data_IF_129735319995
#
_entry.id   IF_129735319995
#
_cell.length_a   1.000
_cell.length_b   1.000
_cell.length_c   1.000
_cell.angle_alpha   90.00
_cell.angle_beta   90.00
_cell.angle_gamma   90.00
#
_symmetry.space_group_name_H-M   'P 1'
#
loop_
_entity.id
_entity.type
_entity.pdbx_description
1 polymer ?
#
# COMPACT_ATOMS: atom_id res chain seq x y z
N UNK A 1 33.88 -32.71 54.43
CA UNK A 1 34.45 -31.76 53.74
C UNK A 1 33.55 -30.62 53.14
N UNK A 2 34.05 -29.21 52.91
CA UNK A 2 33.76 -27.95 54.10
C UNK A 2 32.23 -27.21 53.58
N UNK A 3 31.76 -27.09 54.50
CA UNK A 3 30.30 -26.25 54.70
C UNK A 3 30.19 -24.65 54.22
N UNK A 4 29.50 -23.86 53.23
CA UNK A 4 29.92 -22.56 53.25
C UNK A 4 29.23 -21.57 55.12
N UNK A 5 29.52 -20.19 54.32
CA UNK A 5 28.32 -19.56 54.30
C UNK A 5 29.04 -18.25 53.82
N UNK A 6 27.67 -16.92 53.42
CA UNK A 6 27.43 -15.90 53.00
C UNK A 6 28.15 -14.81 54.12
N UNK A 7 28.54 -13.83 54.00
CA UNK A 7 28.06 -12.05 54.43
C UNK A 7 28.56 -11.31 53.11
N UNK A 8 27.36 -10.38 53.39
CA UNK A 8 27.74 -8.98 53.14
C UNK A 8 29.05 -7.30 53.80
N UNK A 9 29.50 -6.74 53.36
CA UNK A 9 29.06 -5.26 53.68
C UNK A 9 29.82 -4.14 52.90
N UNK A 10 29.41 -3.32 52.88
CA UNK A 10 29.34 -2.02 52.01
C UNK A 10 31.19 -1.05 52.60
N UNK A 11 31.12 -0.68 52.22
CA UNK A 11 31.95 0.66 52.43
C UNK A 11 32.61 1.66 51.14
N UNK A 12 31.67 2.54 50.56
CA UNK A 12 32.34 3.96 51.20
C UNK A 12 33.36 4.74 50.76
N UNK A 13 33.58 5.67 49.47
CA UNK A 13 32.94 6.87 49.54
C UNK A 13 34.07 7.98 49.66
N UNK A 14 34.77 8.73 48.87
CA UNK A 14 35.60 10.21 48.78
C UNK A 14 35.45 10.28 46.86
N UNK A 15 35.12 11.74 47.11
CA UNK A 15 35.09 13.08 47.34
C UNK A 15 35.75 13.91 46.65
N UNK A 16 36.01 14.57 45.38
CA UNK A 16 35.87 15.84 45.01
C UNK A 16 37.61 16.47 45.27
N UNK A 17 38.06 17.72 44.53
CA UNK A 17 37.49 18.32 43.70
C UNK A 17 38.30 19.05 42.65
N UNK A 18 37.70 20.06 41.94
CA UNK A 18 38.56 21.24 41.22
C UNK A 18 40.01 21.64 41.11
N UNK A 19 40.46 22.18 40.09
CA UNK A 19 39.89 23.54 38.90
C UNK A 19 41.00 24.28 38.46
N UNK A 20 41.11 24.13 37.25
CA UNK A 20 41.28 25.52 36.36
C UNK A 20 42.48 26.06 36.33
N UNK A 21 43.13 27.53 35.47
CA UNK A 21 43.93 28.08 35.24
C UNK A 21 45.26 27.74 34.41
N UNK A 22 45.41 28.33 32.88
CA UNK A 22 44.77 28.98 32.23
C UNK A 22 45.91 29.31 31.11
N UNK A 23 45.88 30.02 30.37
CA UNK A 23 46.68 30.25 29.22
C UNK A 23 46.06 31.55 27.74
N UNK A 24 46.57 32.45 27.84
CA UNK A 24 46.14 33.73 26.61
C UNK A 24 47.23 33.68 25.28
N UNK A 25 46.42 33.59 24.12
CA UNK A 25 46.83 35.20 22.90
C UNK A 25 45.62 34.94 21.60
N UNK A 26 45.81 36.64 21.71
CA UNK A 26 45.29 37.34 20.39
C UNK A 26 45.40 36.51 19.08
N UNK A 27 45.27 36.54 17.79
CA UNK A 27 44.47 38.19 17.51
C UNK A 27 43.54 38.44 16.47
N UNK A 28 42.93 39.51 16.14
CA UNK A 28 42.19 39.75 15.60
C UNK A 28 42.46 40.27 13.97
N UNK A 29 41.37 39.94 13.28
CA UNK A 29 40.86 41.66 12.72
C UNK A 29 39.62 41.44 11.42
N UNK A 30 39.12 42.47 12.20
CA UNK A 30 38.05 43.21 10.98
C UNK A 30 37.61 42.39 9.78
N UNK A 31 35.88 42.72 10.33
CA UNK A 31 34.93 43.77 9.63
C UNK A 31 35.10 44.36 8.40
N UNK A 32 34.31 43.42 7.00
CA UNK A 32 33.89 44.98 6.36
C UNK A 32 32.80 44.25 5.54
N UNK A 33 31.44 45.25 5.88
CA UNK A 33 30.36 45.30 4.90
C UNK A 33 30.36 46.35 3.86
N UNK A 34 30.12 45.63 2.66
CA UNK A 34 29.42 46.53 1.21
C UNK A 34 27.70 46.82 1.31
N UNK A 35 26.80 47.43 1.80
CA UNK A 35 25.46 47.68 0.95
C UNK A 35 25.79 48.67 -0.25
N UNK A 36 25.00 48.27 -1.70
CA UNK A 36 24.67 49.42 -2.07
C UNK A 36 23.48 49.19 -2.49
N UNK A 37 22.70 50.12 -3.37
CA UNK A 37 21.13 50.48 -3.58
C UNK A 37 20.99 50.38 -4.97
N UNK A 38 19.76 50.16 -5.50
CA UNK A 38 18.56 50.41 -6.87
C UNK A 38 19.16 51.38 -7.82
N UNK A 39 18.87 50.79 -8.84
CA UNK A 39 17.76 51.77 -9.41
C UNK A 39 17.15 50.73 -10.55
N UNK A 40 15.51 51.44 -10.78
CA UNK A 40 14.80 50.93 -11.71
C UNK A 40 14.69 51.52 -13.00
N UNK A 41 14.17 50.59 -14.05
CA UNK A 41 13.58 51.53 -15.32
C UNK A 41 12.33 50.57 -15.87
N UNK A 42 11.49 50.54 -16.67
CA UNK A 42 10.29 50.19 -17.00
C UNK A 42 10.83 50.25 -18.43
N UNK A 43 10.14 49.19 -19.64
CA UNK A 43 9.98 49.01 -20.56
C UNK A 43 9.47 47.31 -21.18
N UNK A 44 8.23 47.70 -21.37
CA UNK A 44 7.33 47.20 -22.29
C UNK A 44 7.41 47.64 -23.73
N UNK A 45 7.05 47.01 -24.75
CA UNK A 45 6.85 45.81 -25.43
C UNK A 45 7.88 44.73 -26.74
N UNK A 46 7.40 43.83 -27.22
CA UNK A 46 7.62 43.39 -28.41
C UNK A 46 7.24 41.77 -28.43
N UNK A 47 6.41 41.64 -29.62
CA UNK A 47 5.90 39.97 -29.98
C UNK A 47 7.22 39.53 -30.50
N UNK A 48 7.48 37.80 -30.21
CA UNK A 48 8.17 37.27 -31.25
C UNK A 48 7.29 35.66 -30.43
N UNK A 49 6.40 35.19 -31.64
CA UNK A 49 5.92 33.31 -31.26
C UNK A 49 7.25 32.74 -31.26
N UNK A 50 7.15 31.85 -30.27
CA UNK A 50 8.05 30.78 -30.43
C UNK A 50 7.20 29.29 -30.51
N UNK A 51 7.26 28.75 -31.26
CA UNK A 51 5.87 27.13 -31.46
C UNK A 51 6.19 26.43 -30.30
N UNK A 52 5.42 26.00 -29.48
CA UNK A 52 5.11 25.21 -28.28
C UNK A 52 5.43 23.74 -29.55
N UNK A 53 6.42 22.84 -29.52
CA UNK A 53 7.00 21.22 -29.93
C UNK A 53 6.34 20.50 -29.30
N UNK A 54 4.90 20.57 -29.68
CA UNK A 54 4.27 18.83 -29.00
C UNK A 54 4.85 17.78 -29.05
N UNK A 55 5.49 16.84 -28.24
CA UNK A 55 6.29 15.28 -28.19
C UNK A 55 4.76 14.88 -29.12
N UNK A 56 5.71 14.07 -30.33
CA UNK A 56 4.58 13.48 -30.94
C UNK A 56 3.85 12.25 -29.94
N UNK A 57 2.83 11.90 -29.74
CA UNK A 57 2.27 10.61 -30.03
C UNK A 57 2.61 9.26 -30.35
N UNK A 58 3.62 8.59 -30.31
CA UNK A 58 3.68 7.42 -31.24
C UNK A 58 2.55 6.38 -30.89
N UNK A 59 1.99 6.22 -32.18
CA UNK A 59 1.25 5.11 -32.44
C UNK A 59 1.19 3.56 -31.87
N UNK A 60 0.64 3.38 -30.44
CA UNK A 60 0.51 2.18 -30.08
C UNK A 60 -0.18 1.19 -31.55
N UNK A 61 0.56 0.29 -32.22
CA UNK A 61 -0.28 -0.45 -33.45
C UNK A 61 -1.51 -1.01 -32.68
N UNK A 62 -2.75 -0.77 -32.87
CA UNK A 62 -3.74 -1.68 -32.49
C UNK A 62 -3.59 -3.15 -33.53
N UNK A 63 -3.48 -4.19 -33.09
CA UNK A 63 -3.89 -5.20 -34.19
C UNK A 63 -5.54 -6.04 -33.85
N UNK A 64 -6.51 -5.01 -34.94
CA UNK A 64 -7.33 -5.02 -34.94
C UNK A 64 -7.86 -6.64 -35.12
N UNK A 65 -9.02 -6.59 -34.79
CA UNK A 65 -9.43 -8.48 -34.81
C UNK A 65 -10.28 -8.16 -36.03
N UNK A 66 -9.86 -9.21 -37.65
CA UNK A 66 -10.88 -9.52 -38.36
C UNK A 66 -11.80 -10.18 -38.24
N UNK A 67 -13.20 -9.71 -37.69
CA UNK A 67 -14.42 -10.18 -37.62
C UNK A 67 -14.95 -10.39 -39.24
N UNK A 68 -15.21 -11.70 -39.28
CA UNK A 68 -15.89 -12.46 -40.74
C UNK A 68 -16.95 -12.67 -40.53
N UNK A 69 -18.16 -12.36 -40.37
CA UNK A 69 -19.80 -12.36 -40.44
C UNK A 69 -19.85 -13.15 -42.13
N UNK A 70 -19.99 -14.15 -42.24
CA UNK A 70 -20.52 -14.41 -43.46
C UNK A 70 -21.47 -15.65 -43.30
N UNK A 71 -22.62 -15.84 -43.28
CA UNK A 71 -23.80 -16.59 -42.69
C UNK A 71 -24.82 -17.00 -44.14
N UNK A 72 -24.59 -18.34 -44.00
CA UNK A 72 -25.68 -19.34 -44.69
C UNK A 72 -26.22 -18.73 -46.50
N UNK A 73 -25.50 -19.62 -46.94
CA UNK A 73 -27.04 -20.43 -48.05
C UNK A 73 -26.72 -21.52 -48.67
N UNK A 74 -27.83 -22.32 -49.14
CA UNK A 74 -27.87 -23.53 -50.34
C UNK A 74 -27.24 -24.68 -49.74
N UNK A 75 -27.62 -25.81 -49.57
CA UNK A 75 -27.20 -26.85 -49.86
C UNK A 75 -28.48 -27.51 -50.63
N UNK A 76 -27.59 -28.07 -51.76
CA UNK A 76 -27.87 -29.48 -52.72
C UNK A 76 -26.49 -29.10 -53.54
N UNK A 77 -25.82 -30.86 -53.09
CA UNK A 77 -26.59 -32.06 -53.27
C UNK A 77 -26.17 -32.78 -54.62
N UNK A 78 -24.80 -33.64 -54.83
CA UNK A 78 -25.29 -34.41 -56.43
C UNK A 78 -23.69 -35.26 -55.93
N UNK A 79 -23.97 -36.30 -56.81
CA UNK A 79 -22.78 -37.31 -56.17
C UNK A 79 -21.64 -37.72 -57.42
N UNK A 80 -21.08 -38.96 -57.41
CA UNK A 80 -20.15 -39.74 -57.79
C UNK A 80 -18.86 -39.64 -58.57
N UNK A 81 -18.02 -40.66 -58.55
CA UNK A 81 -16.78 -40.59 -59.13
C UNK A 81 -15.24 -40.10 -58.26
N UNK A 82 -14.61 -40.91 -57.73
CA UNK A 82 -14.24 -42.51 -58.50
C UNK A 82 -13.16 -42.58 -59.28
N UNK A 83 -12.41 -43.62 -58.49
CA UNK A 83 -10.94 -44.28 -59.01
C UNK A 83 -9.33 -43.30 -58.90
N UNK A 84 -8.42 -44.11 -58.62
CA UNK A 84 -6.70 -44.61 -58.96
C UNK A 84 -6.19 -43.63 -59.34
N UNK A 85 -4.88 -43.68 -59.16
CA UNK A 85 -4.36 -44.13 -57.99
C UNK A 85 -2.51 -44.61 -58.83
N UNK A 86 -1.75 -44.87 -57.63
CA UNK A 86 -0.40 -45.79 -57.53
C UNK A 86 1.00 -44.61 -58.26
N UNK A 87 2.26 -44.32 -58.62
CA UNK A 87 3.11 -45.76 -57.69
C UNK A 87 4.74 -45.59 -57.36
N UNK A 88 5.19 -45.37 -56.23
CA UNK A 88 6.85 -46.16 -56.33
C UNK A 88 7.37 -44.81 -57.04
N UNK A 89 8.77 -44.29 -56.45
CA UNK A 89 9.72 -45.27 -55.67
C UNK A 89 11.21 -44.63 -55.46
N UNK A 90 11.50 -44.61 -53.78
CA UNK A 90 12.35 -45.84 -53.99
C UNK A 90 13.76 -45.96 -53.69
N UNK A 91 14.00 -45.89 -52.33
CA UNK A 91 15.78 -45.90 -52.31
C UNK A 91 16.31 -45.21 -50.99
N UNK A 92 16.97 -45.39 -49.86
CA UNK A 92 17.63 -46.98 -49.46
C UNK A 92 19.21 -46.40 -49.36
N UNK A 93 19.57 -46.34 -48.43
CA UNK A 93 20.80 -46.88 -47.71
C UNK A 93 20.65 -46.44 -46.44
N UNK A 94 21.28 -47.03 -45.46
CA UNK A 94 22.11 -47.67 -44.62
C UNK A 94 23.44 -47.08 -44.35
N UNK A 95 24.14 -46.65 -43.34
CA UNK A 95 24.09 -48.40 -42.36
C UNK A 95 24.08 -47.82 -40.81
N UNK A 96 23.77 -48.86 -39.84
CA UNK A 96 23.65 -48.56 -38.17
C UNK A 96 24.82 -48.67 -37.96
N UNK A 97 24.89 -48.05 -36.14
CA UNK A 97 25.67 -48.53 -35.27
C UNK A 97 24.69 -48.64 -34.20
N UNK A 98 25.64 -49.75 -33.49
CA UNK A 98 24.54 -50.16 -31.96
C UNK A 98 25.48 -49.73 -30.73
N UNK A 99 25.00 -49.74 -29.54
CA UNK A 99 23.71 -50.42 -28.76
C UNK A 99 24.00 -50.31 -27.12
N UNK A 100 22.83 -50.99 -26.41
CA UNK A 100 22.79 -50.89 -25.49
C UNK A 100 22.50 -49.78 -23.96
N UNK A 101 21.68 -49.56 -23.38
CA UNK A 101 20.87 -50.73 -22.23
C UNK A 101 19.48 -49.17 -22.45
N UNK A 102 18.06 -49.84 -21.92
CA UNK A 102 17.47 -50.72 -22.33
C UNK A 102 16.37 -51.29 -20.72
N UNK A 103 14.99 -50.43 -20.90
CA UNK A 103 13.97 -51.00 -20.45
C UNK A 103 13.71 -49.86 -19.33
N UNK A 104 11.87 -49.90 -19.52
CA UNK A 104 10.85 -50.09 -20.18
C UNK A 104 9.50 -50.05 -20.01
N UNK A 105 8.80 -50.15 -20.95
CA UNK A 105 7.31 -49.09 -21.18
C UNK A 105 6.51 -50.53 -21.85
N UNK A 106 5.75 -50.81 -21.51
CA UNK A 106 4.89 -51.76 -22.12
C UNK A 106 3.30 -50.88 -22.12
N UNK A 107 2.99 -51.03 -24.18
CA UNK A 107 1.82 -50.20 -24.04
C UNK A 107 1.11 -51.33 -24.68
N UNK A 108 -0.96 -50.86 -24.56
CA UNK A 108 -1.55 -51.87 -24.80
C UNK A 108 -2.99 -51.22 -24.83
N UNK A 109 -4.08 -51.41 -24.18
CA UNK A 109 -4.83 -50.80 -25.61
C UNK A 109 -6.04 -50.54 -25.70
N UNK A 110 -6.98 -49.38 -26.20
CA UNK A 110 -7.88 -48.63 -25.44
C UNK A 110 -9.02 -49.59 -25.64
N UNK A 111 -10.25 -49.43 -25.39
CA UNK A 111 -11.25 -50.25 -25.25
C UNK A 111 -12.50 -48.69 -24.58
N UNK A 112 -13.59 -49.39 -25.27
CA UNK A 112 -14.70 -47.89 -25.94
C UNK A 112 -15.46 -47.52 -24.73
N UNK A 113 -16.56 -46.43 -25.02
CA UNK A 113 -17.58 -46.21 -24.34
C UNK A 113 -18.27 -46.26 -23.36
N UNK A 114 -18.77 -44.95 -22.54
CA UNK A 114 -19.60 -45.06 -21.86
C UNK A 114 -20.04 -43.34 -21.75
N UNK A 115 -21.00 -42.82 -22.77
CA UNK A 115 -21.31 -41.33 -22.04
C UNK A 115 -22.13 -41.31 -21.08
N UNK A 116 -21.85 -39.74 -20.48
CA UNK A 116 -22.48 -39.69 -19.22
C UNK A 116 -22.75 -37.98 -19.40
N UNK A 117 -23.40 -37.74 -19.74
CA UNK A 117 -23.90 -35.91 -20.43
C UNK A 117 -24.16 -35.12 -18.85
N UNK A 118 -22.59 -34.40 -18.02
CA UNK A 118 -23.35 -33.71 -17.18
C UNK A 118 -23.29 -31.76 -17.64
N UNK A 119 -24.89 -31.65 -17.11
CA UNK A 119 -25.38 -30.55 -17.29
C UNK A 119 -24.63 -29.30 -17.00
N UNK A 120 -23.60 -28.46 -17.42
CA UNK A 120 -22.61 -27.42 -16.48
C UNK A 120 -23.60 -26.37 -16.40
N UNK A 121 -24.78 -26.24 -15.64
CA UNK A 121 -25.34 -25.34 -15.22
C UNK A 121 -26.44 -25.30 -14.47
N UNK A 122 -25.00 -25.34 -13.15
CA UNK A 122 -25.94 -25.47 -11.82
C UNK A 122 -25.04 -24.85 -10.51
N UNK A 123 -23.64 -24.50 -10.68
CA UNK A 123 -23.01 -23.78 -9.40
C UNK A 123 -23.07 -22.19 -9.09
N UNK A 124 -23.73 -21.67 -10.03
CA UNK A 124 -23.89 -19.96 -10.08
C UNK A 124 -25.34 -19.66 -9.44
N UNK A 125 -26.03 -20.91 -9.42
CA UNK A 125 -27.38 -20.38 -8.83
C UNK A 125 -27.31 -21.36 -7.30
N UNK A 126 -26.51 -21.74 -6.77
CA UNK A 126 -26.15 -22.84 -5.31
C UNK A 126 -26.09 -21.68 -4.26
N UNK A 127 -25.06 -20.64 -5.06
CA UNK A 127 -24.46 -19.36 -4.22
C UNK A 127 -25.36 -18.28 -3.78
N UNK A 128 -25.92 -17.92 -5.03
CA UNK A 128 -26.87 -17.16 -5.29
C UNK A 128 -27.90 -17.20 -4.13
N UNK A 129 -28.68 -18.41 -4.19
CA UNK A 129 -29.60 -19.19 -3.17
C UNK A 129 -29.20 -19.10 -1.90
N UNK A 130 -27.89 -19.78 -1.19
CA UNK A 130 -27.45 -19.29 -0.33
C UNK A 130 -27.04 -18.05 0.56
N UNK A 131 -27.13 -16.88 -0.46
CA UNK A 131 -26.23 -15.81 0.27
C UNK A 131 -28.42 -14.98 0.36
N UNK A 132 -29.20 -15.64 -0.51
CA UNK A 132 -30.51 -15.35 -0.16
C UNK A 132 -31.19 -15.91 1.42
N UNK A 133 -31.00 -16.82 1.36
CA UNK A 133 -31.16 -17.95 2.58
C UNK A 133 -30.32 -17.35 4.06
N UNK A 134 -29.52 -17.01 3.83
CA UNK A 134 -28.56 -16.40 5.14
C UNK A 134 -29.16 -14.79 5.46
N UNK A 135 -29.15 -14.37 4.55
CA UNK A 135 -30.22 -13.40 4.63
C UNK A 135 -31.15 -12.78 5.05
N UNK A 136 -32.50 -13.81 5.01
CA UNK A 136 -33.63 -14.56 5.52
C UNK A 136 -33.73 -14.43 7.08
N UNK A 137 -32.66 -15.57 7.22
CA UNK A 137 -32.08 -15.86 8.73
C UNK A 137 -31.87 -14.57 9.33
N UNK A 138 -31.54 -13.82 8.94
CA UNK A 138 -30.82 -12.73 9.74
C UNK A 138 -32.02 -11.58 9.88
N UNK A 139 -33.04 -11.59 8.59
CA UNK A 139 -34.22 -10.72 8.78
C UNK A 139 -34.55 -11.05 9.54
N UNK A 140 -35.11 -12.36 9.54
CA UNK A 140 -36.13 -13.60 10.69
C UNK A 140 -35.34 -13.12 12.03
N UNK A 141 -34.54 -12.86 12.49
CA UNK A 141 -33.68 -13.29 13.62
C UNK A 141 -33.78 -11.48 14.38
N UNK A 142 -33.63 -10.82 13.51
CA UNK A 142 -34.21 -8.97 13.66
C UNK A 142 -35.59 -9.02 14.11
N UNK A 143 -36.47 -9.62 13.03
CA UNK A 143 -38.15 -9.48 13.50
C UNK A 143 -37.87 -10.47 15.06
N UNK A 144 -37.68 -11.24 15.25
CA UNK A 144 -38.06 -12.26 16.28
C UNK A 144 -37.26 -11.72 17.77
N UNK A 145 -36.16 -10.75 17.41
CA UNK A 145 -35.99 -9.38 18.81
C UNK A 145 -37.24 -8.32 18.84
N UNK A 146 -38.02 -7.91 17.91
CA UNK A 146 -38.83 -7.21 18.39
C UNK A 146 -40.14 -7.76 18.37
N UNK A 147 -40.57 -9.26 18.67
CA UNK A 147 -41.95 -9.58 18.89
C UNK A 147 -41.91 -10.82 20.47
N UNK A 148 -40.56 -10.46 20.98
CA UNK A 148 -40.92 -10.75 22.46
C UNK A 148 -41.23 -9.99 23.29
N UNK A 149 -42.62 -9.59 23.60
CA UNK A 149 -42.70 -9.10 24.54
C UNK A 149 -44.69 -9.15 25.05
N UNK A 150 -44.86 -9.38 25.59
CA UNK A 150 -45.92 -9.93 26.15
C UNK A 150 -45.92 -11.01 26.82
N UNK A 151 -45.54 -11.73 28.13
CA UNK A 151 -46.62 -12.32 29.22
C UNK A 151 -45.84 -12.05 30.45
N UNK A 152 -47.04 -11.72 31.57
CA UNK A 152 -46.45 -10.94 32.67
C UNK A 152 -46.03 -11.97 33.62
N UNK A 153 -45.38 -11.67 34.46
CA UNK A 153 -44.48 -12.47 36.07
C UNK A 153 -44.06 -11.93 36.11
N UNK A 154 -43.43 -12.01 37.71
CA UNK A 154 -43.55 -11.24 39.02
C UNK A 154 -41.87 -10.85 39.14
N UNK A 155 -41.50 -9.55 39.07
CA UNK A 155 -40.67 -9.45 40.95
C UNK A 155 -38.97 -9.75 40.36
N UNK A 156 -38.43 -9.03 39.20
CA UNK A 156 -37.08 -8.44 39.24
C UNK A 156 -37.19 -7.36 38.60
N UNK A 157 -36.73 -5.98 39.21
CA UNK A 157 -36.65 -4.79 38.33
C UNK A 157 -34.84 -4.77 38.61
N UNK A 158 -34.26 -4.65 37.47
CA UNK A 158 -33.03 -4.39 37.21
C UNK A 158 -32.51 -2.75 36.52
N UNK A 159 -32.52 -1.72 37.60
CA UNK A 159 -32.29 -0.76 37.53
C UNK A 159 -30.75 -0.55 37.03
N UNK A 160 -30.20 -0.77 35.52
CA UNK A 160 -29.08 -0.31 35.29
C UNK A 160 -28.92 -0.41 34.18
N UNK A 161 -29.57 -1.00 33.13
CA UNK A 161 -29.46 -1.51 31.59
C UNK A 161 -29.68 -0.61 30.25
N UNK A 162 -30.69 0.52 30.95
CA UNK A 162 -30.89 1.72 30.57
C UNK A 162 -29.77 2.70 30.43
N UNK A 163 -29.60 3.16 31.46
CA UNK A 163 -28.92 4.08 31.94
C UNK A 163 -27.40 3.73 31.07
N UNK A 164 -26.90 2.22 31.33
CA UNK A 164 -25.47 1.84 30.76
C UNK A 164 -25.93 1.80 29.00
N UNK A 165 -26.73 1.25 28.84
CA UNK A 165 -27.15 1.86 26.95
C UNK A 165 -27.13 2.86 26.49
N UNK A 166 -27.70 3.62 27.45
CA UNK A 166 -27.09 5.27 26.99
C UNK A 166 -26.07 6.26 27.09
N UNK A 167 -25.06 5.82 27.83
CA UNK A 167 -24.12 6.06 28.18
C UNK A 167 -23.22 5.74 27.01
N UNK A 168 -23.30 3.96 26.59
CA UNK A 168 -22.92 3.68 25.73
C UNK A 168 -22.87 3.88 24.28
N UNK A 169 -24.10 4.31 24.01
CA UNK A 169 -24.42 5.43 22.50
C UNK A 169 -24.13 6.57 22.44
N UNK A 170 -23.75 7.04 23.73
CA UNK A 170 -23.00 8.52 23.77
C UNK A 170 -21.34 8.27 23.74
N UNK A 171 -20.72 7.56 24.45
CA UNK A 171 -19.43 7.30 23.91
C UNK A 171 -19.53 6.99 21.85
N UNK A 172 -20.08 5.99 21.96
CA UNK A 172 -20.23 5.85 20.51
C UNK A 172 -20.39 6.79 19.17
N UNK A 173 -21.32 7.87 19.97
CA UNK A 173 -21.46 8.99 18.92
C UNK A 173 -20.33 10.08 19.24
N UNK A 174 -19.64 10.17 20.21
CA UNK A 174 -18.69 10.88 20.42
C UNK A 174 -17.66 10.37 19.86
N UNK A 175 -17.25 9.62 19.89
CA UNK A 175 -16.31 8.96 18.72
C UNK A 175 -16.40 9.06 17.43
N UNK A 176 -17.30 8.93 16.99
CA UNK A 176 -17.98 9.30 15.49
C UNK A 176 -17.95 10.65 15.43
N UNK A 177 -18.21 11.54 16.07
CA UNK A 177 -18.01 12.35 15.75
C UNK A 177 -16.70 13.04 15.88
N UNK A 178 -15.95 12.73 16.84
CA UNK A 178 -14.51 13.04 16.77
C UNK A 178 -13.61 12.55 15.40
N UNK A 179 -14.10 11.01 15.24
CA UNK A 179 -13.31 10.62 13.79
C UNK A 179 -13.62 11.26 12.31
N UNK A 180 -15.04 12.04 12.35
CA UNK A 180 -15.06 12.53 11.54
C UNK A 180 -14.65 13.92 11.61
N UNK A 181 -14.08 14.71 12.86
CA UNK A 181 -13.56 15.86 12.74
C UNK A 181 -12.08 15.89 12.88
N UNK A 182 -11.80 14.70 12.89
CA UNK A 182 -9.73 14.58 13.43
C UNK A 182 -9.04 15.13 12.18
N UNK A 183 -8.44 15.96 12.36
CA UNK A 183 -7.14 16.22 11.29
C UNK A 183 -6.58 15.16 10.14
N UNK A 184 -6.79 15.03 9.55
CA UNK A 184 -5.90 13.71 8.32
C UNK A 184 -5.41 14.98 7.52
N UNK A 185 -3.82 13.71 6.84
CA UNK A 185 -3.65 13.98 5.27
C UNK A 185 -4.63 14.45 3.81
N UNK A 186 -4.39 15.06 3.11
CA UNK A 186 -5.47 15.14 2.01
C UNK A 186 -5.17 13.47 1.44
N UNK A 187 -6.54 13.38 0.74
CA UNK A 187 -5.81 12.00 -0.01
C UNK A 187 -4.69 11.92 -1.04
N UNK A 188 -4.24 13.38 -2.19
CA UNK A 188 -3.34 13.13 -2.86
C UNK A 188 -2.02 13.37 -1.84
N UNK A 189 -1.84 14.19 -0.98
CA UNK A 189 -0.80 13.42 -0.33
C UNK A 189 -0.76 12.45 0.35
N UNK A 190 -1.45 11.88 1.24
CA UNK A 190 -1.43 10.27 1.72
C UNK A 190 -1.61 9.56 0.51
N UNK A 191 -1.83 9.68 -0.66
CA UNK A 191 -1.30 8.80 -1.60
C UNK A 191 0.10 9.02 -2.16
N UNK A 192 0.54 10.42 -1.73
CA UNK A 192 1.88 10.36 -2.65
C UNK A 192 2.89 9.79 -1.59
N UNK A 193 2.66 10.36 -0.24
CA UNK A 193 3.35 9.78 0.79
C UNK A 193 3.63 8.17 1.24
N UNK A 194 2.68 7.46 0.87
CA UNK A 194 2.18 5.68 0.61
C UNK A 194 2.84 5.52 -0.25
N UNK A 195 3.22 5.96 -1.09
CA UNK A 195 4.08 5.48 -2.57
C UNK A 195 5.82 6.17 -2.33
N UNK A 196 5.73 7.05 -1.81
CA UNK A 196 7.33 7.84 -1.46
C UNK A 196 7.90 6.62 0.02
N UNK A 197 6.83 6.21 0.86
CA UNK A 197 7.59 5.04 1.93
C UNK A 197 7.16 3.90 1.98
N UNK A 198 7.07 3.47 0.61
CA UNK A 198 6.83 1.70 -0.13
C UNK A 198 8.32 1.77 -1.07
N UNK A 199 8.76 0.23 -0.75
CA UNK A 199 9.92 -0.02 -1.58
C UNK A 199 9.93 -0.85 -2.71
N UNK A 200 8.95 -1.80 -2.44
CA UNK A 200 7.78 -2.83 -3.08
C UNK A 200 6.64 -2.79 -3.46
N UNK A 201 6.45 -3.31 -4.35
CA UNK A 201 4.82 -3.01 -4.77
C UNK A 201 3.87 -4.61 -5.94
N UNK A 202 2.83 -4.53 -5.94
CA UNK A 202 2.54 -5.74 -6.81
C UNK A 202 1.68 -4.44 -7.86
N UNK A 203 2.98 -5.19 -8.88
CA UNK A 203 2.63 -4.41 -10.51
C UNK A 203 1.73 -5.65 -11.38
N UNK A 204 0.79 -5.29 -11.96
CA UNK A 204 -0.03 -5.73 -12.54
C UNK A 204 0.54 -5.30 -14.07
N UNK A 205 0.35 -6.31 -14.87
CA UNK A 205 0.60 -6.29 -16.26
C UNK A 205 -0.69 -7.17 -17.20
N UNK A 206 -0.54 -7.23 -18.53
CA UNK A 206 -1.12 -7.89 -19.30
C UNK A 206 -0.70 -8.67 -19.94
N UNK A 207 -0.48 -10.23 -19.47
CA UNK A 207 0.48 -10.93 -19.79
C UNK A 207 -0.02 -11.28 -21.50
N UNK A 208 1.33 -10.98 -21.75
CA UNK A 208 1.93 -11.25 -23.73
C UNK A 208 1.40 -12.95 -24.39
N UNK A 209 1.16 -13.37 -23.35
CA UNK A 209 1.70 -15.30 -23.41
C UNK A 209 0.18 -15.43 -23.49
N UNK A 210 -0.77 -15.53 -22.33
CA UNK A 210 -1.45 -15.70 -22.05
C UNK A 210 -3.18 -15.22 -22.54
N UNK A 211 -2.54 -13.56 -22.57
CA UNK A 211 -3.85 -12.98 -22.53
C UNK A 211 -4.49 -12.24 -21.07
N UNK A 212 -4.67 -13.00 -20.06
CA UNK A 212 -4.57 -12.41 -18.70
C UNK A 212 -3.78 -11.23 -17.69
N UNK A 213 -4.67 -11.04 -16.89
CA UNK A 213 -3.79 -10.34 -16.18
C UNK A 213 -3.08 -10.97 -15.46
N UNK A 214 -1.62 -10.49 -16.10
CA UNK A 214 -0.36 -10.80 -14.46
C UNK A 214 -0.41 -9.90 -13.24
N UNK A 215 0.76 -10.55 -12.86
CA UNK A 215 0.74 -9.71 -11.01
C UNK A 215 2.08 -10.26 -10.65
N UNK A 216 2.66 -9.55 -10.59
CA UNK A 216 4.06 -9.58 -9.96
C UNK A 216 4.55 -8.82 -8.65
N UNK A 217 5.45 -8.92 -8.01
CA UNK A 217 6.15 -8.27 -6.46
C UNK A 217 7.52 -7.58 -7.39
N UNK A 218 7.25 -6.22 -7.14
CA UNK A 218 8.51 -5.28 -8.30
C UNK A 218 8.97 -4.65 -6.93
N UNK A 219 10.58 -4.46 -6.63
CA UNK A 219 10.97 -3.25 -6.42
C UNK A 219 11.17 -1.62 -7.33
N UNK A 220 10.62 -0.54 -6.75
CA UNK A 220 10.70 0.92 -7.44
C UNK A 220 11.07 1.37 -6.36
N UNK A 221 11.28 2.68 -7.45
CA UNK A 221 11.32 4.07 -6.65
C UNK A 221 10.32 4.99 -6.96
N UNK A 222 10.34 5.75 -5.83
CA UNK A 222 9.11 7.35 -6.57
C UNK A 222 10.34 8.00 -6.81
N UNK A 223 10.13 8.68 -8.09
CA UNK A 223 10.86 10.48 -8.19
C UNK A 223 10.48 11.05 -7.12
N UNK A 224 11.44 11.69 -6.96
CA UNK A 224 11.69 13.08 -6.18
C UNK A 224 10.45 13.91 -6.39
N UNK A 225 10.46 14.48 -7.76
CA UNK A 225 9.40 15.53 -8.59
C UNK A 225 7.89 15.48 -8.63
N UNK A 226 7.87 13.93 -9.36
CA UNK A 226 6.78 14.10 -9.70
C UNK A 226 5.64 12.48 -8.78
N UNK A 227 6.82 11.86 -7.99
CA UNK A 227 6.48 10.02 -7.74
C UNK A 227 6.04 9.20 -8.50
N UNK A 228 6.22 9.61 -9.69
CA UNK A 228 5.79 8.36 -10.37
C UNK A 228 6.87 7.62 -10.28
N UNK A 229 6.89 6.05 -10.60
CA UNK A 229 7.76 5.05 -9.74
C UNK A 229 8.89 4.61 -11.32
N UNK A 230 9.78 4.67 -10.89
CA UNK A 230 10.81 4.19 -11.40
C UNK A 230 11.39 2.73 -11.27
N UNK A 231 11.57 1.94 -12.07
CA UNK A 231 11.48 0.55 -12.08
C UNK A 231 13.12 0.02 -12.53
N UNK A 232 13.69 -0.71 -12.18
CA UNK A 232 14.77 -1.74 -13.07
C UNK A 232 14.29 -2.89 -12.92
N UNK A 233 14.31 -3.14 -14.35
CA UNK A 233 13.56 -4.78 -14.61
C UNK A 233 14.48 -5.35 -15.45
N UNK A 234 14.89 -7.30 -15.16
CA UNK A 234 16.03 -7.94 -15.60
C UNK A 234 14.76 -8.45 -17.23
N UNK A 235 15.39 -8.27 -18.69
CA UNK A 235 15.17 -8.82 -19.62
C UNK A 235 14.45 -10.66 -19.14
N UNK A 236 14.98 -11.03 -18.29
CA UNK A 236 13.90 -12.71 -17.86
C UNK A 236 12.98 -12.85 -17.40
N UNK A 237 12.24 -11.57 -17.04
CA UNK A 237 11.34 -11.28 -15.86
C UNK A 237 10.39 -11.20 -17.32
N UNK A 238 9.08 -12.00 -16.84
CA UNK A 238 7.53 -11.99 -17.53
C UNK A 238 7.10 -10.78 -17.59
N UNK A 239 6.91 -9.79 -16.35
CA UNK A 239 6.12 -8.41 -16.54
C UNK A 239 7.51 -7.41 -17.51
N UNK A 240 8.39 -8.08 -17.80
CA UNK A 240 9.22 -7.07 -18.58
C UNK A 240 9.03 -7.32 -19.97
N UNK A 241 8.91 -8.13 -20.71
CA UNK A 241 8.11 -9.02 -21.75
C UNK A 241 6.69 -8.29 -22.09
N UNK A 242 5.62 -8.64 -20.87
CA UNK A 242 4.52 -7.77 -20.65
C UNK A 242 4.44 -6.54 -21.04
N UNK A 243 5.15 -6.10 -20.64
CA UNK A 243 5.44 -4.02 -20.43
C UNK A 243 6.00 -3.83 -22.41
N UNK A 244 6.85 -4.72 -22.73
CA UNK A 244 7.19 -4.49 -23.77
C UNK A 244 6.41 -4.29 -25.25
N UNK A 245 5.33 -5.54 -24.73
CA UNK A 245 4.16 -5.73 -25.35
C UNK A 245 2.94 -4.67 -25.13
N UNK A 246 2.62 -4.40 -24.05
CA UNK A 246 1.75 -3.32 -23.82
C UNK A 246 2.35 -2.62 -22.68
N UNK A 247 2.63 -1.20 -22.59
CA UNK A 247 3.24 -0.65 -21.75
C UNK A 247 1.55 0.05 -20.37
N UNK A 248 0.48 -0.77 -20.55
CA UNK A 248 -0.33 -0.30 -19.34
C UNK A 248 -0.63 -1.10 -18.07
N UNK A 249 -0.24 -0.55 -16.75
CA UNK A 249 0.06 -1.75 -16.20
C UNK A 249 -0.60 -0.80 -14.91
N UNK A 250 -0.62 -2.10 -13.66
CA UNK A 250 -0.85 -0.48 -12.82
C UNK A 250 -0.10 -1.24 -10.95
N UNK A 251 0.62 0.24 -10.49
CA UNK A 251 1.27 -0.69 -9.55
C UNK A 251 0.35 -0.51 -7.85
N UNK A 252 0.02 -1.29 -6.86
CA UNK A 252 -0.11 -1.39 -5.73
C UNK A 252 0.97 -1.59 -4.44
N UNK A 253 0.66 -0.29 -3.89
CA UNK A 253 1.84 -0.29 -2.88
C UNK A 253 0.33 -0.37 -1.63
N UNK A 254 1.15 -1.00 -0.50
CA UNK A 254 0.64 -1.23 0.75
C UNK A 254 1.06 -0.29 1.64
N UNK A 255 0.71 -0.03 2.82
CA UNK A 255 1.07 0.70 3.93
C UNK A 255 2.30 -0.16 5.02
N UNK A 256 3.36 0.71 5.28
CA UNK A 256 4.29 -0.15 6.14
C UNK A 256 3.51 -1.08 7.45
N UNK A 257 3.67 -2.25 7.48
CA UNK A 257 2.46 -2.66 8.70
C UNK A 257 1.47 -3.36 8.13
N UNK A 258 1.54 -3.51 7.25
CA UNK A 258 -0.41 -3.51 6.44
C UNK A 258 -0.57 -5.09 6.90
N UNK A 259 -1.50 -5.60 7.32
CA UNK A 259 -2.17 -6.88 7.47
C UNK A 259 -3.18 -7.11 7.16
N UNK A 260 -4.40 -6.51 6.50
CA UNK A 260 -5.62 -6.80 5.83
C UNK A 260 -6.31 -5.38 5.25
N UNK A 261 -7.26 -5.64 4.77
CA UNK A 261 -8.15 -4.70 3.87
C UNK A 261 -8.50 -3.59 4.61
N UNK A 262 -8.43 -2.98 5.84
CA UNK A 262 -8.72 -1.73 7.26
C UNK A 262 -7.26 -1.52 6.43
N UNK A 263 -6.27 -2.07 6.17
CA UNK A 263 -5.05 -0.67 6.07
C UNK A 263 -4.71 0.09 4.97
N UNK A 264 -4.07 1.21 4.94
CA UNK A 264 -3.50 1.91 4.25
C UNK A 264 -2.78 1.45 2.90
N UNK A 265 -3.24 1.44 1.48
CA UNK A 265 -3.25 1.20 0.34
C UNK A 265 -3.37 2.21 -0.59
N UNK A 266 -2.17 2.02 -2.40
CA UNK A 266 -2.68 2.90 -2.94
C UNK A 266 -2.46 2.18 -4.20
N UNK A 267 -3.43 2.43 -5.17
CA UNK A 267 -3.23 1.96 -6.49
C UNK A 267 -2.85 3.06 -7.28
N UNK A 268 -1.81 2.88 -8.14
CA UNK A 268 -1.75 3.63 -9.20
C UNK A 268 -1.27 2.91 -10.50
N UNK A 269 -2.39 3.73 -11.38
CA UNK A 269 -2.54 2.99 -12.95
C UNK A 269 -1.90 3.95 -13.96
N UNK A 270 -1.58 3.61 -15.04
CA UNK A 270 -0.86 4.32 -15.79
C UNK A 270 0.09 3.42 -16.97
N UNK A 271 1.41 3.92 -17.76
CA UNK A 271 1.69 3.76 -18.85
C UNK A 271 3.03 3.44 -18.36
N UNK A 272 4.00 2.42 -18.55
CA UNK A 272 5.72 2.28 -18.04
C UNK A 272 5.88 1.83 -19.20
N UNK A 273 7.09 3.04 -19.39
CA UNK A 273 7.80 2.76 -20.80
C UNK A 273 9.64 2.27 -20.78
N UNK A 274 10.39 1.28 -21.36
CA UNK A 274 12.03 1.10 -20.83
C UNK A 274 12.55 2.88 -21.56
N UNK A 275 13.63 3.02 -20.67
CA UNK A 275 14.17 4.33 -20.28
C UNK A 275 15.45 4.09 -22.01
N UNK A 276 15.18 4.75 -23.03
CA UNK A 276 15.96 4.33 -23.57
C UNK A 276 17.40 5.58 -23.95
N UNK A 277 17.53 6.98 -23.06
CA UNK A 277 18.03 7.79 -23.07
C UNK A 277 18.89 7.13 -22.11
N UNK A 278 20.34 6.92 -22.05
CA UNK A 278 21.63 6.78 -21.12
C UNK A 278 21.58 7.39 -20.17
N UNK A 279 21.47 8.61 -20.29
CA UNK A 279 21.70 9.77 -19.37
C UNK A 279 20.52 9.79 -18.75
N UNK A 280 19.12 9.76 -18.95
CA UNK A 280 18.05 9.49 -18.10
C UNK A 280 17.86 8.57 -17.25
N UNK A 281 18.16 6.95 -18.22
CA UNK A 281 18.53 6.18 -17.44
C UNK A 281 19.16 6.09 -16.34
N UNK A 282 20.37 6.60 -16.52
CA UNK A 282 21.56 7.33 -15.01
C UNK A 282 21.53 7.52 -13.96
N UNK A 283 20.51 8.98 -14.53
CA UNK A 283 19.39 9.86 -12.98
C UNK A 283 18.68 8.78 -12.70
N UNK A 284 17.64 8.22 -13.11
CA UNK A 284 16.42 7.11 -12.56
C UNK A 284 17.23 6.23 -11.99
N UNK A 285 18.13 5.22 -12.21
CA UNK A 285 19.29 4.46 -11.69
C UNK A 285 19.11 4.92 -10.39
N UNK A 286 20.41 6.16 -10.45
CA UNK A 286 20.29 6.87 -9.28
C UNK A 286 19.40 7.33 -7.94
N UNK A 287 18.30 7.87 -8.32
CA UNK A 287 16.89 7.65 -7.84
C UNK A 287 16.80 6.02 -7.14
N UNK A 288 16.62 5.74 -8.01
CA UNK A 288 16.37 4.35 -7.77
C UNK A 288 17.22 3.73 -6.41
N UNK A 289 18.44 3.45 -6.32
CA UNK A 289 19.85 3.38 -5.55
C UNK A 289 19.08 3.93 -4.21
N UNK A 290 18.97 4.71 -4.15
CA UNK A 290 18.57 5.87 -2.79
C UNK A 290 17.46 5.09 -1.74
N UNK A 291 17.10 4.46 -3.18
CA UNK A 291 15.94 3.87 -2.30
C UNK A 291 16.26 2.21 -1.54
N UNK A 292 17.26 1.63 -2.41
CA UNK A 292 17.82 0.38 -2.95
C UNK A 292 18.78 0.17 -2.91
N UNK A 293 19.83 0.37 -1.95
CA UNK A 293 20.95 0.93 -1.44
C UNK A 293 21.90 -0.55 -1.48
N UNK A 294 21.00 -2.00 -1.44
CA UNK A 294 21.52 -3.07 -1.68
C UNK A 294 21.61 -3.69 -3.39
N UNK A 295 20.75 -2.84 -4.11
CA UNK A 295 20.52 -3.65 -5.78
C UNK A 295 22.08 -2.87 -6.38
N UNK A 296 22.98 -3.69 -6.53
CA UNK A 296 24.11 -4.11 -7.05
C UNK A 296 23.75 -4.63 -8.56
N UNK A 297 22.98 -5.59 -8.57
CA UNK A 297 22.24 -6.14 -10.14
C UNK A 297 21.89 -5.35 -10.84
N UNK A 298 20.96 -3.96 -10.18
CA UNK A 298 21.06 -3.14 -11.46
C UNK A 298 21.91 -2.28 -12.67
N UNK A 299 22.90 -3.11 -12.24
CA UNK A 299 23.98 -2.38 -13.11
C UNK A 299 24.60 -3.52 -14.19
N UNK A 300 23.98 -4.77 -13.73
CA UNK A 300 24.19 -5.91 -14.99
C UNK A 300 23.47 -5.74 -16.34
N UNK A 301 23.68 -6.18 -17.12
CA UNK A 301 23.26 -5.78 -18.90
C UNK A 301 21.72 -6.57 -18.70
N UNK A 302 21.62 -7.58 -18.45
CA UNK A 302 20.34 -7.78 -18.85
C UNK A 302 19.66 -6.81 -17.96
N UNK A 303 19.37 -5.66 -17.06
CA UNK A 303 18.38 -4.90 -15.97
C UNK A 303 18.85 -3.48 -17.09
N UNK A 304 17.64 -2.90 -17.46
CA UNK A 304 16.69 -2.02 -17.48
C UNK A 304 16.28 -1.31 -17.24
N UNK A 305 16.19 0.00 -17.16
CA UNK A 305 15.63 1.17 -16.38
C UNK A 305 14.47 1.21 -17.29
N UNK A 306 12.97 1.70 -16.64
CA UNK A 306 12.04 1.76 -16.84
C UNK A 306 10.98 2.44 -16.13
N UNK A 307 10.32 3.78 -16.58
CA UNK A 307 9.82 5.07 -16.12
C UNK A 307 8.68 4.84 -16.29
N UNK A 308 7.12 5.17 -15.10
CA UNK A 308 5.47 5.67 -15.64
C UNK A 308 5.60 6.99 -16.27
N UNK A 309 5.57 7.13 -17.34
CA UNK A 309 5.87 8.71 -17.87
C UNK A 309 4.05 8.56 -18.06
N UNK A 310 3.12 8.36 -18.18
CA UNK A 310 1.73 8.73 -17.81
C UNK A 310 1.06 8.50 -16.93
N UNK A 311 0.23 8.88 -16.16
CA UNK A 311 -0.28 8.55 -14.94
C UNK A 311 -2.13 8.45 -15.49
N UNK A 312 -2.78 7.58 -15.21
CA UNK A 312 -4.16 7.36 -15.89
C UNK A 312 -5.11 8.03 -14.93
N UNK A 313 -4.44 7.14 -13.44
CA UNK A 313 -5.54 7.09 -12.33
C UNK A 313 -4.68 6.63 -10.69
N UNK A 314 -5.50 7.61 -9.72
CA UNK A 314 -4.90 6.95 -8.63
C UNK A 314 -5.82 6.83 -7.50
N UNK A 315 -5.78 5.53 -7.06
CA UNK A 315 -7.43 4.86 -6.06
C UNK A 315 -6.63 4.40 -4.58
N UNK A 316 -6.80 5.63 -3.98
CA UNK A 316 -6.13 5.86 -1.91
C UNK A 316 -7.49 5.03 -1.41
N UNK A 317 -6.65 3.84 -0.65
CA UNK A 317 -7.70 3.49 0.71
C UNK A 317 -7.28 3.59 1.75
N UNK A 318 -7.22 4.76 2.67
CA UNK A 318 -6.43 5.52 3.43
C UNK A 318 -6.97 5.06 4.77
N UNK A 319 -7.09 3.43 5.18
CA UNK A 319 -8.01 2.64 6.09
C UNK A 319 -9.29 4.03 6.61
N UNK A 320 -9.76 3.20 7.89
CA UNK A 320 -11.47 3.64 7.80
C UNK A 320 -12.25 4.43 7.44
N UNK A 321 -12.84 3.17 6.33
CA UNK A 321 -13.72 3.53 5.16
C UNK A 321 -13.36 4.65 3.81
N UNK A 322 -12.60 5.39 4.58
CA UNK A 322 -11.86 6.33 3.29
C UNK A 322 -11.16 5.76 2.11
N UNK A 323 -11.67 5.47 1.60
CA UNK A 323 -11.67 5.25 -0.14
C UNK A 323 -11.89 6.31 -0.68
N UNK A 324 -10.57 6.93 -2.32
CA UNK A 324 -11.38 8.18 -2.69
C UNK A 324 -10.24 7.89 -4.02
N UNK A 325 -10.88 8.37 -5.18
CA UNK A 325 -10.19 8.81 -6.61
C UNK A 325 -9.57 9.76 -6.53
N UNK A 326 -8.00 9.94 -6.49
CA UNK A 326 -7.25 11.24 -6.59
C UNK A 326 -6.93 11.21 -8.29
N UNK A 327 -6.87 12.74 -8.60
CA UNK A 327 -6.93 12.86 -10.10
C UNK A 327 -5.33 13.53 -9.91
N UNK A 328 -4.85 13.08 -11.16
CA UNK A 328 -3.23 12.45 -11.21
C UNK A 328 -2.41 14.03 -10.95
N UNK A 329 -3.07 14.52 -11.84
CA UNK A 329 -2.67 16.29 -11.59
C UNK A 329 -2.28 16.44 -10.20
N UNK A 330 -3.17 16.24 -9.09
CA UNK A 330 -2.90 16.34 -7.81
C UNK A 330 -2.44 15.67 -7.13
N UNK A 331 -2.24 14.53 -7.57
CA UNK A 331 -1.07 13.51 -6.87
C UNK A 331 0.31 13.81 -7.15
N UNK A 332 0.80 14.17 -8.50
CA UNK A 332 2.03 14.70 -9.21
C UNK A 332 2.20 15.88 -7.97
N UNK A 333 1.30 16.86 -7.98
CA UNK A 333 2.22 17.92 -7.07
C UNK A 333 1.78 18.49 -5.75
N UNK A 334 1.43 17.06 -5.18
CA UNK A 334 0.98 16.78 -3.54
C UNK A 334 2.47 16.70 -2.97
N UNK A 335 2.65 17.16 -1.69
CA UNK A 335 3.98 16.80 -1.03
C UNK A 335 4.37 15.67 -0.19
N UNK A 336 5.46 14.90 -0.79
CA UNK A 336 5.21 13.93 0.38
C UNK A 336 5.53 14.30 2.40
N UNK A 337 4.72 13.64 2.65
CA UNK A 337 4.84 13.66 4.58
C UNK A 337 6.24 13.27 5.08
N UNK A 338 6.96 14.59 5.46
CA UNK A 338 7.97 14.50 6.00
C UNK A 338 8.11 13.57 7.44
N UNK A 339 6.99 13.44 8.30
CA UNK A 339 7.16 12.93 9.45
C UNK A 339 6.76 11.21 9.50
N UNK A 340 6.17 11.32 8.20
CA UNK A 340 5.54 9.63 8.53
C UNK A 340 6.88 8.68 8.09
N UNK A 341 8.24 9.30 7.32
CA UNK A 341 9.04 8.51 7.57
C UNK A 341 9.76 7.86 8.53
N UNK A 342 9.66 8.75 9.60
CA UNK A 342 9.83 8.41 11.16
C UNK A 342 8.94 7.94 11.96
N UNK A 343 8.17 6.83 11.27
CA UNK A 343 6.82 6.72 11.50
C UNK A 343 7.06 5.30 12.11
N UNK A 344 8.08 4.83 11.83
CA UNK A 344 8.13 3.05 12.61
C UNK A 344 9.29 3.14 14.13
N UNK A 345 10.23 4.18 14.29
CA UNK A 345 10.99 4.16 15.23
C UNK A 345 10.28 5.11 16.20
N UNK A 346 9.48 6.11 16.47
CA UNK A 346 8.25 6.94 16.68
C UNK A 346 7.21 5.88 17.52
N UNK A 347 6.63 5.14 16.59
CA UNK A 347 5.60 4.63 17.34
C UNK A 347 6.34 3.01 17.91
N UNK A 348 7.18 2.34 17.82
CA UNK A 348 8.23 1.65 18.40
C UNK A 348 8.43 1.77 20.12
N UNK A 349 8.98 3.08 20.09
CA UNK A 349 9.25 3.78 21.43
C UNK A 349 7.89 4.20 22.35
N UNK A 350 7.20 4.48 21.48
CA UNK A 350 6.22 5.02 22.16
C UNK A 350 5.36 3.84 22.81
N UNK A 351 4.67 2.22 21.89
CA UNK A 351 4.46 1.35 21.98
C UNK A 351 5.17 0.25 22.91
N UNK A 352 6.19 0.50 23.47
CA UNK A 352 7.70 -0.25 24.40
C UNK A 352 7.78 0.39 25.30
N UNK A 353 7.78 2.32 25.67
CA UNK A 353 8.47 2.55 26.86
C UNK A 353 6.82 3.37 27.67
N UNK A 354 5.84 3.56 26.50
CA UNK A 354 4.60 4.29 26.94
C UNK A 354 3.45 3.46 26.93
N UNK A 355 3.01 2.07 26.60
CA UNK A 355 2.26 0.72 26.01
C UNK A 355 0.62 1.70 27.04
N UNK A 356 0.71 1.83 28.31
CA UNK A 356 0.15 2.18 29.29
C UNK A 356 -0.46 3.40 29.36
N UNK A 357 0.29 4.66 28.85
CA UNK A 357 -0.18 6.15 28.39
C UNK A 357 -1.26 5.77 27.24
N UNK A 358 -1.18 4.78 26.13
CA UNK A 358 -2.11 5.03 24.70
C UNK A 358 -3.30 4.70 24.70
N UNK A 359 -3.60 3.98 25.58
CA UNK A 359 -5.62 3.73 26.08
C UNK A 359 -6.12 5.26 26.80
N UNK A 360 -4.95 5.86 27.67
CA UNK A 360 -5.48 7.38 27.84
C UNK A 360 -5.57 8.49 26.62
N UNK A 361 -4.87 8.68 26.04
CA UNK A 361 -5.20 9.27 24.94
C UNK A 361 -6.36 8.83 23.76
N UNK A 362 -6.61 7.27 23.45
CA UNK A 362 -8.24 7.34 23.13
C UNK A 362 -8.84 8.02 23.98
N UNK A 363 -9.10 7.15 25.04
CA UNK A 363 -10.27 7.61 26.09
C UNK A 363 -10.35 9.29 26.16
N UNK A 364 -9.01 10.02 26.64
CA UNK A 364 -9.61 11.36 26.39
C UNK A 364 -9.97 12.23 25.30
N UNK A 365 -9.57 11.91 24.89
CA UNK A 365 -9.64 12.54 23.31
C UNK A 365 -11.03 12.04 22.33
N UNK A 366 -11.17 11.10 22.47
CA UNK A 366 -12.73 10.55 21.77
C UNK A 366 -13.73 9.89 22.79
N UNK A 367 -13.48 10.53 23.47
CA UNK A 367 -14.95 9.99 25.07
C UNK A 367 -14.79 8.62 24.76
N UNK A 368 -14.36 7.59 24.48
CA UNK A 368 -14.56 6.20 24.29
C UNK A 368 -13.34 5.55 25.12
N UNK A 369 -13.87 4.68 26.06
CA UNK A 369 -12.83 3.68 27.17
C UNK A 369 -12.47 2.63 26.04
N UNK A 370 -11.72 2.28 26.07
CA UNK A 370 -10.85 1.44 25.46
C UNK A 370 -9.71 0.26 26.65
N UNK A 371 -9.92 -0.84 26.20
CA UNK A 371 -8.57 -1.92 27.11
C UNK A 371 -6.88 -1.38 26.78
N UNK A 372 -6.99 -1.69 25.81
CA UNK A 372 -5.48 -1.53 25.06
C UNK A 372 -5.62 -0.62 23.83
N UNK A 373 -4.31 0.09 23.81
CA UNK A 373 -3.93 0.25 22.32
C UNK A 373 -2.85 0.96 22.16
N UNK A 374 -2.15 0.48 20.72
CA UNK A 374 -1.25 0.60 20.22
C UNK A 374 -0.96 1.84 18.87
N UNK A 375 0.15 2.57 19.17
CA UNK A 375 0.09 3.40 17.50
C UNK A 375 0.72 2.51 16.00
N UNK A 376 0.06 2.93 15.29
CA UNK A 376 0.34 2.24 13.62
C UNK A 376 1.52 2.93 13.11
N UNK A 377 0.67 4.53 13.39
CA UNK A 377 1.58 5.53 12.52
C UNK A 377 1.71 7.16 12.65
N UNK A 378 2.60 7.74 12.55
CA UNK A 378 2.65 8.98 12.89
C UNK A 378 2.51 9.83 11.45
N UNK A 379 2.02 10.69 11.11
CA UNK A 379 2.15 12.33 10.40
C UNK A 379 2.12 13.45 10.49
N UNK A 380 2.67 14.55 10.15
CA UNK A 380 2.58 15.68 10.18
C UNK A 380 0.80 16.28 10.55
N UNK A 381 0.22 15.46 11.00
CA UNK A 381 -1.47 15.95 11.15
C UNK A 381 -1.98 15.18 12.67
N UNK A 382 -1.14 14.06 12.64
CA UNK A 382 -1.38 13.26 14.15
C UNK A 382 -0.73 11.99 13.86
N UNK A 383 -1.45 11.20 15.02
CA UNK A 383 -1.22 9.70 15.18
C UNK A 383 -2.35 8.51 14.85
N UNK A 384 -2.29 7.52 14.18
CA UNK A 384 -2.90 6.59 13.60
C UNK A 384 -2.72 5.40 15.26
N UNK A 385 -3.60 4.72 15.73
CA UNK A 385 -3.77 3.79 17.15
C UNK A 385 -4.81 2.94 16.80
N UNK A 386 -4.29 1.83 16.45
CA UNK A 386 -5.04 0.47 16.98
C UNK A 386 -5.71 0.40 18.58
N UNK A 387 -6.83 0.61 18.97
CA UNK A 387 -7.46 0.11 19.45
C UNK A 387 -7.96 -1.19 20.26
N UNK A 388 -8.64 -1.35 21.63
CA UNK A 388 -9.23 -2.51 21.72
C UNK A 388 -10.35 -2.67 22.79
N UNK A 389 -11.59 -2.64 22.66
CA UNK A 389 -12.74 -2.62 23.76
C UNK A 389 -13.75 -3.86 23.10
N UNK A 390 -14.11 -4.70 24.14
CA UNK A 390 -14.83 -5.80 24.04
C UNK A 390 -14.63 -6.88 23.25
N UNK A 391 -13.38 -7.37 23.19
CA UNK A 391 -12.48 -8.10 22.03
C UNK A 391 -13.06 -7.40 20.79
N UNK A 392 -13.12 -6.58 20.45
CA UNK A 392 -12.96 -5.54 18.94
C UNK A 392 -11.95 -5.29 19.12
N UNK A 393 -11.25 -4.87 17.59
CA UNK A 393 -10.41 -4.21 17.64
C UNK A 393 -10.34 -3.21 16.56
N UNK A 394 -10.08 -1.68 16.54
CA UNK A 394 -10.49 -1.02 15.73
C UNK A 394 -9.15 -0.44 15.29
N UNK A 395 -9.42 1.27 14.92
CA UNK A 395 -8.16 2.23 14.69
C UNK A 395 -8.79 3.68 14.80
N UNK A 396 -8.15 4.65 15.43
CA UNK A 396 -8.65 5.88 16.29
C UNK A 396 -7.34 6.63 15.21
N UNK A 397 -8.15 7.68 14.88
CA UNK A 397 -7.19 9.16 14.42
C UNK A 397 -7.44 9.87 15.85
N UNK A 398 -5.84 9.98 15.98
CA UNK A 398 -5.89 11.29 17.10
C UNK A 398 -5.22 12.18 16.57
N UNK A 399 -5.50 13.68 16.11
CA UNK A 399 -4.68 14.89 15.48
C UNK A 399 -4.38 15.55 16.54
N UNK A 400 -2.89 15.76 16.15
CA UNK A 400 -2.02 17.32 17.18
C UNK A 400 -2.96 18.10 17.18
N UNK A 401 -2.74 19.37 18.25
CA UNK A 401 -3.28 20.18 18.29
C UNK A 401 -2.85 21.24 17.50
N UNK A 402 -1.60 21.17 16.98
CA UNK A 402 -1.03 22.06 16.01
C UNK A 402 -0.21 21.18 14.91
N UNK A 403 0.05 21.64 13.53
CA UNK A 403 0.85 20.47 13.59
C UNK A 403 2.29 20.30 13.61
N UNK A 404 2.84 19.17 13.41
CA UNK A 404 4.46 18.84 13.67
C UNK A 404 5.27 19.21 12.50
N UNK A 405 6.08 20.24 12.28
CA UNK A 405 7.54 20.52 11.29
C UNK A 405 8.81 19.62 11.17
N UNK A 406 8.30 18.94 12.46
CA UNK A 406 9.95 17.80 12.50
C UNK A 406 9.53 16.75 13.32
N UNK A 407 10.69 16.15 13.39
CA UNK A 407 10.44 14.88 14.50
C UNK A 407 10.49 15.27 16.12
N UNK A 408 11.22 16.21 16.33
CA UNK A 408 11.37 17.23 17.65
C UNK A 408 9.63 17.69 18.27
N UNK A 409 9.27 18.25 16.51
CA UNK A 409 7.82 18.49 17.12
C UNK A 409 6.92 17.49 17.05
N UNK A 410 7.53 16.51 16.59
CA UNK A 410 6.14 15.15 17.07
C UNK A 410 6.20 15.15 18.75
N UNK A 411 7.09 14.91 19.01
CA UNK A 411 7.61 14.75 20.50
C UNK A 411 7.12 15.98 20.84
N UNK A 412 6.86 17.29 20.51
CA UNK A 412 6.71 18.63 21.63
C UNK A 412 4.65 18.33 21.76
N UNK A 413 4.09 17.82 20.58
CA UNK A 413 2.75 17.70 20.43
C UNK A 413 2.86 16.23 21.63
N UNK A 414 3.27 15.26 21.24
CA UNK A 414 2.82 14.13 22.10
C UNK A 414 3.24 14.33 23.64
N UNK A 415 3.81 15.05 23.78
CA UNK A 415 3.98 15.24 25.54
C UNK A 415 3.04 16.52 25.82
N UNK A 416 2.73 17.76 24.86
CA UNK A 416 1.10 18.91 25.19
C UNK A 416 -0.01 17.68 25.35
N UNK A 417 0.01 16.89 24.41
CA UNK A 417 -1.25 16.28 24.17
C UNK A 417 -0.99 15.01 25.85
N UNK A 418 0.19 14.48 26.28
CA UNK A 418 0.05 13.95 27.98
C UNK A 418 -0.40 14.56 28.88
N UNK A 419 0.47 15.96 28.92
CA UNK A 419 0.19 17.00 30.01
C UNK A 419 -1.43 17.48 30.03
N UNK A 420 -2.12 17.49 28.74
CA UNK A 420 -3.66 18.11 28.86
C UNK A 420 -4.32 16.49 29.16
N UNK A 421 -4.39 15.48 29.02
CA UNK A 421 -4.46 14.07 29.54
C UNK A 421 -4.49 14.23 31.43
N UNK A 422 -3.24 14.25 32.23
CA UNK A 422 -2.84 14.48 32.92
C UNK A 422 -3.50 15.65 33.86
N UNK A 423 -3.77 16.94 33.15
CA UNK A 423 -4.58 17.95 34.09
C UNK A 423 -5.89 17.40 33.73
N UNK A 424 -6.53 17.15 33.11
CA UNK A 424 -8.11 16.43 33.24
C UNK A 424 -7.97 15.26 34.44
N UNK A 425 -7.51 14.52 34.13
CA UNK A 425 -7.20 13.46 35.53
C UNK A 425 -7.24 13.92 36.69
N UNK A 426 -6.44 15.27 37.08
CA UNK A 426 -6.41 15.76 38.36
C UNK A 426 -8.25 16.63 38.59
N UNK A 427 -8.43 17.30 37.67
CA UNK A 427 -9.56 17.93 38.03
C UNK A 427 -10.62 16.61 38.30
N UNK A 428 -10.80 15.65 37.73
CA UNK A 428 -11.47 14.82 37.92
C UNK A 428 -11.24 13.81 39.49
N UNK A 429 -10.16 14.29 40.10
CA UNK A 429 -10.16 13.80 41.80
C UNK A 429 -10.14 14.96 42.45
N UNK A 430 -10.30 15.93 42.20
CA UNK A 430 -10.09 17.59 43.31
C UNK A 430 -12.07 17.71 43.37
N UNK A 431 -12.79 17.25 42.42
CA UNK A 431 -14.29 17.22 42.73
C UNK A 431 -14.91 15.63 43.15
#
# INVERSE_FOLDING_TARGET
>A
RLEPPARANTLARTRTPMANVGGVRSSQSRVKAVLCLRSSLRSSPSSSSAAAATPRAFPCQAASQRTNRLASRLARGLSVGGLFGGRGGASAMGSAYSALVGGGATAASPAAAAGRNLKRGRAASHSANRAKEIRARFQARAASSQAAGGEEGEGHKVPGGAAAAATEEAEVASFQRHQQRAKRLEHAEEARTLVDLGRYGVLSTLSAAEGFPSGSVVGYGAREDNGLPIFVFSTLSSHTGDIDADCRCSLTVTAPGFRGASDGRVSITGRVFKVTDEARAAQLKQEYRAKHPNAFWADFGDFSVYEMTELVGVRLVGGFARAGSVKPEAFMAAPVDKIAGFSAPICGHMNDDHAEQIPLYVSFYTGMKVETAKMLSVDHLGMNVEASRDGQTFKVRLPYPEPAKDRKGVKDQIVSMSRAVAAAAKADEDE
#
